data_IF_820465952039
#
_entry.id   IF_820465952039
#
_cell.length_a   1.000
_cell.length_b   1.000
_cell.length_c   1.000
_cell.angle_alpha   90.00
_cell.angle_beta   90.00
_cell.angle_gamma   90.00
#
_symmetry.space_group_name_H-M   'P 1'
#
loop_
_entity.id
_entity.type
_entity.pdbx_description
1 polymer ?
#
# COMPACT_ATOMS: atom_id res chain seq x y z
N UNK A 1 -3.41 -0.83 3.04
CA UNK A 1 -3.06 -0.66 4.62
C UNK A 1 -2.06 0.09 4.46
N UNK A 2 -0.97 0.08 4.57
CA UNK A 2 0.40 0.93 4.70
C UNK A 2 0.29 2.56 4.41
N UNK A 3 0.12 2.66 2.86
CA UNK A 3 -0.27 4.21 2.81
C UNK A 3 -1.44 4.85 3.50
N UNK A 4 -2.81 4.07 3.43
CA UNK A 4 -3.74 4.84 4.22
C UNK A 4 -3.15 5.35 5.74
N UNK A 5 -2.51 3.79 6.47
CA UNK A 5 -2.32 3.61 7.88
C UNK A 5 -0.79 5.44 7.62
N UNK A 6 -0.35 5.57 6.68
CA UNK A 6 0.80 6.55 6.78
C UNK A 6 0.43 8.17 6.53
N UNK A 7 -0.84 7.94 5.85
CA UNK A 7 -1.28 9.34 5.66
C UNK A 7 -2.97 9.82 6.10
N UNK A 8 -3.47 8.77 7.04
CA UNK A 8 -4.85 8.85 7.62
C UNK A 8 -5.13 8.09 8.88
N UNK A 9 -4.32 7.84 9.83
CA UNK A 9 -3.74 6.84 10.83
C UNK A 9 -5.18 7.04 11.60
N UNK A 10 -6.15 7.68 11.94
CA UNK A 10 -6.91 8.14 12.16
C UNK A 10 -8.36 7.17 11.74
N UNK A 11 -8.36 7.31 10.77
CA UNK A 11 -9.41 6.00 9.66
C UNK A 11 -9.03 4.61 10.26
N UNK A 12 -7.17 4.30 10.27
CA UNK A 12 -7.39 2.90 10.42
C UNK A 12 -7.93 2.84 11.85
N UNK A 13 -7.40 3.39 12.91
CA UNK A 13 -8.11 3.29 14.23
C UNK A 13 -9.33 3.38 14.68
N UNK A 14 -9.96 3.86 13.98
CA UNK A 14 -11.68 3.97 13.65
C UNK A 14 -12.26 2.61 13.65
N UNK A 15 -11.78 2.29 12.04
CA UNK A 15 -11.57 0.96 11.83
C UNK A 15 -12.19 -0.51 12.55
N UNK A 16 -11.06 -0.61 13.38
CA UNK A 16 -10.99 -1.82 14.16
C UNK A 16 -11.26 -1.42 15.76
N UNK A 17 -12.53 -1.94 15.56
CA UNK A 17 -13.64 -2.08 16.73
C UNK A 17 -13.30 -3.54 17.68
N UNK A 18 -13.22 -3.05 19.05
CA UNK A 18 -13.21 -4.18 19.92
C UNK A 18 -14.98 -4.44 20.22
N UNK A 19 -14.94 -5.50 20.19
CA UNK A 19 -16.37 -6.38 20.56
C UNK A 19 -16.53 -6.65 22.09
N UNK A 20 -17.02 -6.41 23.26
CA UNK A 20 -17.20 -7.72 24.32
C UNK A 20 -17.34 -9.19 24.49
N UNK A 21 -17.80 -9.38 23.06
CA UNK A 21 -18.01 -11.37 23.10
C UNK A 21 -16.27 -11.88 22.39
N UNK A 22 -15.42 -10.69 22.36
CA UNK A 22 -13.88 -11.39 22.22
C UNK A 22 -13.83 -11.04 20.56
N UNK A 23 -14.37 -10.98 20.02
CA UNK A 23 -14.11 -11.01 18.55
C UNK A 23 -13.78 -9.38 18.48
N UNK A 24 -13.63 -9.09 16.97
CA UNK A 24 -13.60 -7.62 16.54
C UNK A 24 -14.39 -7.07 15.12
N UNK A 25 -14.63 -6.09 14.65
CA UNK A 25 -15.44 -5.71 13.85
C UNK A 25 -14.56 -4.76 13.05
N UNK A 26 -14.19 -4.90 11.95
CA UNK A 26 -13.43 -3.78 11.08
C UNK A 26 -14.61 -3.17 10.25
N UNK A 27 -14.62 -1.92 10.15
CA UNK A 27 -15.49 -1.45 9.11
C UNK A 27 -14.57 -0.76 7.89
N UNK A 28 -15.13 -1.38 6.85
CA UNK A 28 -14.94 -1.10 5.37
C UNK A 28 -15.62 -0.56 5.11
N UNK A 29 -15.63 0.22 3.45
CA UNK A 29 -16.07 1.43 2.92
C UNK A 29 -16.99 0.68 1.69
N UNK A 30 -17.94 1.32 1.15
CA UNK A 30 -18.01 1.24 -0.23
C UNK A 30 -19.10 2.02 -0.69
N UNK A 31 -18.08 3.25 -1.31
CA UNK A 31 -18.29 4.35 -1.14
C UNK A 31 -18.23 5.78 -0.02
N UNK A 32 -19.48 6.21 0.49
CA UNK A 32 -19.67 6.49 1.68
C UNK A 32 -20.64 5.60 2.73
N UNK A 33 -20.82 4.53 2.13
CA UNK A 33 -21.85 3.17 3.01
C UNK A 33 -20.78 2.59 3.88
N UNK A 34 -20.68 2.09 5.30
CA UNK A 34 -20.02 1.21 6.29
C UNK A 34 -20.34 -0.28 5.71
N UNK A 35 -19.62 -0.88 5.26
CA UNK A 35 -19.45 -2.45 5.32
C UNK A 35 -18.89 -3.46 6.57
N UNK A 36 -19.39 -3.60 7.67
CA UNK A 36 -18.94 -3.68 8.86
C UNK A 36 -18.41 -5.41 8.68
N UNK A 37 -17.60 -5.81 9.29
CA UNK A 37 -16.77 -7.46 9.18
C UNK A 37 -16.37 -7.83 10.29
N UNK A 38 -17.29 -8.65 11.09
CA UNK A 38 -16.84 -9.59 12.34
C UNK A 38 -16.00 -10.43 12.27
N UNK A 39 -14.78 -10.53 12.92
CA UNK A 39 -13.74 -11.54 12.88
C UNK A 39 -13.40 -11.39 14.48
N UNK A 40 -13.43 -13.39 14.34
CA UNK A 40 -12.00 -13.79 15.77
C UNK A 40 -11.03 -13.10 15.86
N UNK A 41 -10.17 -13.08 16.95
CA UNK A 41 -8.53 -12.56 17.13
C UNK A 41 -7.71 -13.36 16.31
N UNK A 42 -8.01 -14.66 16.24
CA UNK A 42 -6.69 -15.52 15.71
C UNK A 42 -6.79 -15.32 14.42
N UNK A 43 -5.16 -15.28 14.13
CA UNK A 43 -4.46 -15.32 12.56
C UNK A 43 -3.66 -16.25 12.53
N UNK A 44 -3.63 -16.32 11.51
CA UNK A 44 -2.52 -17.31 11.27
C UNK A 44 -0.88 -17.09 11.68
N UNK A 45 -0.33 -18.20 12.44
CA UNK A 45 0.65 -18.07 13.04
C UNK A 45 1.92 -18.14 12.34
N UNK A 46 3.29 -18.11 11.93
CA UNK A 46 4.28 -18.62 11.67
C UNK A 46 5.44 -18.34 12.69
N UNK A 47 5.86 -19.18 14.04
CA UNK A 47 6.34 -19.14 15.05
C UNK A 47 5.41 -18.20 16.20
N UNK A 48 6.01 -17.12 16.76
CA UNK A 48 5.22 -16.24 17.56
C UNK A 48 5.04 -14.93 16.58
N UNK A 49 4.85 -15.00 15.11
CA UNK A 49 4.70 -14.11 14.83
C UNK A 49 3.23 -14.20 13.26
N UNK A 50 2.30 -13.28 13.26
CA UNK A 50 1.22 -13.70 12.00
C UNK A 50 2.12 -14.07 11.29
N UNK A 51 1.34 -14.66 10.27
CA UNK A 51 1.87 -15.42 8.45
C UNK A 51 2.20 -14.23 7.95
N UNK A 52 0.94 -13.62 7.92
CA UNK A 52 0.75 -12.38 6.81
C UNK A 52 1.09 -11.25 7.51
N UNK A 53 -0.12 -10.19 7.00
CA UNK A 53 0.39 -8.93 7.21
C UNK A 53 0.72 -8.81 9.09
N UNK A 54 1.36 -7.82 9.33
CA UNK A 54 2.15 -7.90 10.74
C UNK A 54 2.80 -6.51 10.78
N UNK A 55 2.67 -5.69 11.95
CA UNK A 55 3.38 -4.91 12.86
C UNK A 55 4.55 -5.20 12.72
N UNK A 56 5.85 -4.14 12.95
CA UNK A 56 7.07 -3.99 13.17
C UNK A 56 6.99 -3.60 15.08
N UNK A 57 5.91 -3.23 15.17
CA UNK A 57 5.29 -2.96 16.80
C UNK A 57 5.24 -4.35 17.48
N UNK A 58 5.74 -5.03 18.54
CA UNK A 58 5.24 -5.75 19.30
C UNK A 58 4.15 -5.36 19.75
N UNK A 59 3.08 -6.34 20.24
CA UNK A 59 1.67 -6.05 20.34
C UNK A 59 0.73 -5.72 19.35
N UNK A 60 1.59 -4.85 18.24
CA UNK A 60 0.03 -4.22 17.21
C UNK A 60 0.20 -5.12 16.24
N UNK A 61 -1.59 -5.73 16.52
CA UNK A 61 -2.24 -6.50 15.74
C UNK A 61 -3.43 -6.04 14.64
N UNK A 62 -3.68 -4.79 14.50
CA UNK A 62 -4.21 -4.20 13.76
C UNK A 62 -4.26 -4.28 12.64
N UNK A 63 -2.91 -4.54 11.67
CA UNK A 63 -2.85 -5.27 10.43
C UNK A 63 -3.08 -6.64 10.03
N UNK A 64 -2.96 -7.22 11.24
CA UNK A 64 -3.30 -8.63 10.95
C UNK A 64 -5.08 -8.97 10.84
N UNK A 65 -5.65 -8.54 11.62
CA UNK A 65 -6.62 -8.52 11.86
C UNK A 65 -7.54 -7.77 10.74
N UNK A 66 -7.42 -6.41 10.56
CA UNK A 66 -7.18 -6.18 8.97
C UNK A 66 -8.00 -6.58 8.01
N UNK A 67 -6.37 -7.22 7.76
CA UNK A 67 -6.01 -8.26 6.64
C UNK A 67 -7.02 -9.44 6.87
N UNK A 68 -6.87 -10.14 7.84
CA UNK A 68 -8.35 -11.38 8.05
C UNK A 68 -9.56 -10.77 7.60
N UNK A 69 -10.01 -10.05 8.04
CA UNK A 69 -11.74 -9.50 7.74
C UNK A 69 -11.44 -8.86 6.58
N UNK A 70 -10.30 -8.38 5.31
CA UNK A 70 -10.65 -8.15 4.33
C UNK A 70 -10.69 -9.41 3.66
N UNK A 71 -9.98 -10.19 4.02
CA UNK A 71 -9.79 -11.21 3.27
C UNK A 71 -11.17 -12.35 3.83
N UNK A 72 -12.09 -12.21 4.71
CA UNK A 72 -12.93 -13.08 4.98
C UNK A 72 -14.19 -12.11 3.58
N UNK A 73 -14.26 -10.64 3.61
CA UNK A 73 -15.06 -9.86 3.09
C UNK A 73 -14.92 -10.18 1.19
N UNK A 74 -13.98 -9.91 1.19
CA UNK A 74 -13.05 -9.57 -0.59
C UNK A 74 -12.40 -10.90 -0.97
N UNK A 75 -12.15 -11.96 0.08
CA UNK A 75 -11.40 -13.26 -0.78
C UNK A 75 -12.32 -14.57 -1.28
N UNK A 76 -13.60 -13.49 -1.66
CA UNK A 76 -14.35 -14.44 -2.25
C UNK A 76 -14.80 -15.82 -1.99
N UNK A 77 -14.86 -15.96 -0.47
CA UNK A 77 -14.89 -17.53 0.16
C UNK A 77 -14.05 -18.25 -0.02
N UNK A 78 -12.20 -17.66 -0.38
CA UNK A 78 -11.37 -18.40 -0.26
C UNK A 78 -10.06 -17.35 0.60
N UNK A 79 -10.40 -16.89 1.68
CA UNK A 79 -9.88 -16.13 2.47
C UNK A 79 -8.58 -15.92 2.25
N UNK A 80 -7.38 -16.17 3.10
CA UNK A 80 -6.37 -15.51 2.54
C UNK A 80 -5.71 -15.59 0.79
N UNK A 81 -5.83 -16.99 0.56
CA UNK A 81 -5.91 -17.28 -0.67
C UNK A 81 -6.62 -16.37 -2.20
N UNK A 82 -7.66 -15.90 -1.33
CA UNK A 82 -8.58 -15.07 -2.51
C UNK A 82 -7.71 -13.65 -2.54
N UNK A 83 -7.40 -13.32 -1.87
CA UNK A 83 -6.41 -11.92 -2.42
C UNK A 83 -4.94 -12.24 -2.13
N UNK A 84 -4.33 -13.37 -2.22
CA UNK A 84 -3.41 -13.40 -2.38
C UNK A 84 -2.39 -13.82 -3.55
N UNK A 85 -3.04 -13.61 -4.51
CA UNK A 85 -2.85 -14.05 -6.11
C UNK A 85 -2.64 -12.41 -6.61
N UNK A 86 -2.72 -11.22 -5.89
CA UNK A 86 -2.77 -10.01 -6.32
C UNK A 86 -4.05 -9.19 -6.35
N UNK A 87 -4.01 -8.02 -6.48
CA UNK A 87 -5.43 -6.70 -6.65
C UNK A 87 -4.73 -5.65 -6.96
N UNK A 88 -5.75 -4.99 -7.33
CA UNK A 88 -5.86 -3.20 -7.13
C UNK A 88 -5.42 -2.75 -6.10
N UNK A 89 -4.49 -2.22 -5.41
CA UNK A 89 -4.06 -1.17 -4.18
C UNK A 89 -4.85 -0.05 -4.21
N UNK A 90 -5.46 0.59 -5.43
CA UNK A 90 -6.74 1.34 -5.78
C UNK A 90 -7.81 0.94 -4.70
N UNK A 91 -8.39 -0.27 -5.27
CA UNK A 91 -9.30 -0.84 -4.65
C UNK A 91 -9.29 -1.02 -3.12
N UNK A 92 -8.28 -1.38 -2.91
CA UNK A 92 -8.03 -1.48 -1.29
C UNK A 92 -8.12 -0.56 -0.26
N UNK A 93 -7.56 0.45 -0.92
CA UNK A 93 -7.39 1.70 -0.45
C UNK A 93 -8.95 2.50 -0.25
N UNK A 94 -9.61 2.47 -1.61
CA UNK A 94 -11.08 2.88 -1.55
C UNK A 94 -11.87 2.30 -0.46
N UNK A 95 -11.80 0.66 -0.44
CA UNK A 95 -12.58 -0.23 0.15
C UNK A 95 -11.95 0.18 2.05
N UNK A 96 -11.03 0.77 2.11
CA UNK A 96 -10.64 1.40 3.75
C UNK A 96 -10.95 2.39 4.08
N UNK A 97 -11.19 3.92 2.88
CA UNK A 97 -11.15 4.93 3.21
C UNK A 97 -12.54 5.54 2.63
N UNK A 98 -13.54 4.81 2.33
CA UNK A 98 -14.45 5.42 1.20
C UNK A 98 -14.24 6.58 -0.06
N UNK A 99 -12.97 6.77 -0.47
CA UNK A 99 -12.42 7.90 -0.96
C UNK A 99 -11.91 7.31 -2.54
N UNK A 100 -11.67 7.38 -3.62
CA UNK A 100 -12.15 6.97 -5.11
C UNK A 100 -10.41 7.31 -5.38
N UNK A 101 -9.70 6.13 -5.70
CA UNK A 101 -8.44 5.99 -6.46
C UNK A 101 -8.42 6.04 -7.76
N UNK A 102 -7.37 6.92 -8.20
CA UNK A 102 -6.82 7.45 -9.57
C UNK A 102 -6.06 6.39 -9.61
N UNK A 103 -6.06 6.22 -10.70
CA UNK A 103 -4.99 5.22 -11.71
C UNK A 103 -4.48 6.12 -12.28
N UNK A 104 -2.39 6.08 -12.25
CA UNK A 104 -2.12 6.93 -14.11
C UNK A 104 -0.93 5.92 -13.90
N UNK A 105 -0.93 5.66 -15.21
CA UNK A 105 0.53 4.85 -15.59
C UNK A 105 1.60 5.59 -15.56
N UNK A 106 2.86 5.14 -15.38
CA UNK A 106 3.70 5.48 -15.23
C UNK A 106 5.08 5.14 -16.09
N UNK A 107 5.24 5.79 -17.06
CA UNK A 107 6.54 5.62 -18.29
C UNK A 107 7.26 5.99 -17.89
N UNK A 108 8.70 5.61 -19.12
CA UNK A 108 10.07 6.47 -19.32
C UNK A 108 10.19 8.01 -19.31
N UNK A 109 8.87 8.05 -20.25
CA UNK A 109 8.61 9.40 -21.02
C UNK A 109 8.33 10.36 -19.79
N UNK A 110 8.11 10.05 -18.52
CA UNK A 110 7.70 10.98 -17.53
C UNK A 110 8.81 11.63 -17.05
N UNK A 111 10.09 11.05 -17.16
CA UNK A 111 11.16 11.53 -16.92
C UNK A 111 11.84 12.74 -17.65
N UNK A 112 11.68 12.24 -19.08
CA UNK A 112 12.19 13.11 -20.00
C UNK A 112 11.50 14.57 -20.68
N UNK A 113 10.12 14.32 -20.41
CA UNK A 113 8.87 14.87 -21.14
C UNK A 113 8.77 16.38 -19.71
N UNK A 114 9.37 17.64 -20.47
CA UNK A 114 9.18 18.47 -18.96
C UNK A 114 7.69 18.52 -18.04
N UNK A 115 6.38 18.38 -19.24
CA UNK A 115 5.30 18.97 -18.54
C UNK A 115 4.74 17.31 -17.86
N UNK A 116 4.99 16.27 -18.68
CA UNK A 116 4.78 14.92 -17.79
C UNK A 116 5.52 14.54 -16.54
N UNK A 117 6.99 15.09 -16.77
CA UNK A 117 7.58 14.94 -15.10
C UNK A 117 7.03 16.14 -14.08
N UNK A 118 6.73 17.36 -14.38
CA UNK A 118 5.98 18.13 -13.87
C UNK A 118 5.13 17.47 -13.64
N UNK A 119 3.97 16.98 -13.90
CA UNK A 119 2.66 16.72 -13.45
C UNK A 119 2.95 14.99 -12.74
N UNK A 120 3.54 14.04 -13.01
CA UNK A 120 3.98 13.04 -12.16
C UNK A 120 5.10 13.82 -10.41
N UNK A 121 5.74 14.10 -10.75
CA UNK A 121 6.44 15.47 -9.29
C UNK A 121 5.31 15.99 -8.48
N UNK A 122 4.54 16.66 -9.38
CA UNK A 122 3.24 17.02 -8.62
C UNK A 122 2.35 16.63 -7.45
N UNK A 123 1.88 14.88 -8.58
CA UNK A 123 1.40 13.93 -7.71
C UNK A 123 2.56 13.04 -7.15
N UNK A 124 3.62 12.70 -6.79
CA UNK A 124 4.03 12.13 -5.92
C UNK A 124 4.17 13.24 -4.80
N UNK A 125 4.47 14.58 -4.93
CA UNK A 125 4.93 15.15 -4.12
C UNK A 125 3.59 15.74 -2.72
N UNK A 126 2.07 15.03 -2.89
CA UNK A 126 0.90 14.85 -2.29
C UNK A 126 0.92 13.86 -1.85
N UNK A 127 1.78 12.16 -2.15
CA UNK A 127 1.71 11.38 -0.91
C UNK A 127 1.74 11.11 0.19
N UNK A 128 2.19 12.68 1.08
CA UNK A 128 1.94 12.59 2.36
C UNK A 128 0.88 13.11 3.08
N UNK A 129 -0.11 13.52 1.95
CA UNK A 129 -1.49 14.12 2.51
C UNK A 129 -2.44 13.08 1.92
N UNK A 130 -2.41 12.45 0.19
CA UNK A 130 -3.08 11.63 -0.06
C UNK A 130 -2.23 10.21 -0.04
N UNK A 131 -2.95 9.42 0.01
CA UNK A 131 -2.70 7.57 0.09
C UNK A 131 -2.32 7.29 -1.24
N UNK A 132 -1.35 7.07 -1.12
CA UNK A 132 -0.84 6.93 -2.68
C UNK A 132 0.25 5.84 -2.70
N UNK A 133 0.19 4.43 -3.78
CA UNK A 133 1.27 3.49 -3.93
C UNK A 133 1.38 3.81 -5.22
N UNK A 134 2.49 2.33 -5.47
CA UNK A 134 3.25 2.49 -6.76
C UNK A 134 3.23 0.99 -7.17
N UNK A 135 3.27 0.72 -8.19
CA UNK A 135 2.87 -1.12 -8.87
C UNK A 135 4.38 -1.36 -9.61
N UNK A 136 5.00 -2.46 -9.00
CA UNK A 136 6.12 -2.63 -10.55
C UNK A 136 5.26 -3.47 -11.37
N UNK A 137 5.41 -3.82 -12.53
CA UNK A 137 4.93 -4.74 -13.83
C UNK A 137 5.28 -6.23 -12.95
N UNK A 138 4.44 -6.98 -13.67
CA UNK A 138 4.64 -8.71 -13.46
C UNK A 138 5.70 -9.19 -14.34
N UNK A 139 7.11 -9.69 -13.86
CA UNK A 139 8.00 -10.11 -14.72
C UNK A 139 7.87 -11.30 -15.66
N UNK A 140 7.86 -11.41 -16.50
CA UNK A 140 7.76 -12.61 -17.80
C UNK A 140 7.73 -13.83 -17.15
N UNK A 141 9.17 -14.27 -16.17
CA UNK A 141 9.21 -15.42 -15.78
C UNK A 141 8.70 -15.68 -14.24
N UNK A 142 7.73 -14.52 -13.88
CA UNK A 142 6.52 -15.30 -12.70
C UNK A 142 7.61 -14.78 -11.17
N UNK A 143 8.61 -14.49 -11.40
CA UNK A 143 9.05 -14.34 -9.45
C UNK A 143 10.97 -14.19 -9.91
N UNK A 144 10.65 -13.13 -9.05
CA UNK A 144 11.88 -12.61 -8.98
C UNK A 144 12.10 -11.11 -9.46
N UNK A 145 12.65 -9.83 -8.87
CA UNK A 145 12.51 -8.81 -9.07
C UNK A 145 12.88 -8.43 -10.43
N UNK A 146 11.78 -6.84 -10.32
CA UNK A 146 12.00 -6.34 -11.82
C UNK A 146 13.77 -5.99 -12.62
N UNK A 147 13.28 -6.10 -13.83
CA UNK A 147 14.64 -6.79 -14.79
C UNK A 147 16.09 -5.79 -14.17
N UNK A 148 15.85 -4.54 -13.68
CA UNK A 148 17.05 -3.49 -12.89
C UNK A 148 17.42 -4.73 -11.69
N UNK A 149 17.01 -4.95 -10.78
CA UNK A 149 16.81 -5.69 -9.58
C UNK A 149 16.86 -4.84 -8.86
N UNK A 150 16.44 -3.76 -8.59
CA UNK A 150 16.54 -3.23 -7.24
C UNK A 150 15.26 -3.17 -6.58
N UNK A 151 14.33 -3.19 -7.21
CA UNK A 151 12.45 -3.96 -6.28
C UNK A 151 12.30 -5.12 -6.92
N UNK A 152 11.18 -5.38 -6.13
CA UNK A 152 10.62 -6.59 -6.22
C UNK A 152 9.66 -6.66 -7.18
N UNK A 153 9.13 -7.54 -8.19
CA UNK A 153 8.50 -7.37 -9.20
C UNK A 153 6.87 -7.55 -8.87
N UNK A 154 6.14 -7.57 -9.53
CA UNK A 154 4.57 -7.76 -9.61
C UNK A 154 4.27 -7.05 -7.86
N UNK A 155 4.79 -6.16 -7.60
CA UNK A 155 4.46 -5.87 -6.04
C UNK A 155 4.23 -4.15 -5.95
N UNK A 156 3.91 -4.08 -4.99
CA UNK A 156 2.90 -2.88 -4.30
C UNK A 156 3.53 -1.80 -3.43
N UNK A 157 4.32 -0.96 -3.22
CA UNK A 157 4.86 -0.08 -2.70
C UNK A 157 4.06 1.08 -2.37
N UNK A 158 3.99 1.56 -1.08
CA UNK A 158 3.73 2.86 -0.65
C UNK A 158 4.44 4.00 -1.18
N UNK A 159 4.12 5.15 -1.76
CA UNK A 159 4.94 6.38 -2.12
C UNK A 159 4.41 7.12 -0.61
N UNK A 160 6.06 7.71 0.09
CA UNK A 160 5.72 8.62 1.18
C UNK A 160 5.96 10.21 0.81
N UNK A 161 6.39 10.27 -0.93
CA UNK A 161 6.96 11.57 -1.27
C UNK A 161 7.84 11.90 -1.67
N UNK A 162 8.50 12.90 -2.48
CA UNK A 162 9.44 13.29 -3.41
C UNK A 162 10.24 14.19 -2.26
N UNK A 163 11.57 14.06 -2.96
CA UNK A 163 12.79 14.86 -2.04
C UNK A 163 14.14 15.51 -2.88
N UNK A 164 15.18 15.85 -2.23
CA UNK A 164 15.93 16.31 -3.73
C UNK A 164 17.54 15.80 -2.63
N UNK A 165 18.31 15.35 -3.74
CA UNK A 165 19.35 14.58 -3.41
C UNK A 165 20.20 16.07 -3.23
N UNK A 166 21.54 15.86 -2.56
CA UNK A 166 22.78 17.07 -2.69
C UNK A 166 22.86 17.50 -3.67
N UNK A 167 22.95 16.99 -4.66
CA UNK A 167 22.78 17.56 -6.37
C UNK A 167 21.54 17.91 -6.84
N UNK A 168 21.05 17.60 -6.27
CA UNK A 168 19.09 18.75 -7.13
C UNK A 168 18.03 17.95 -7.49
N UNK A 169 18.53 16.54 -7.37
CA UNK A 169 18.14 15.98 -8.43
C UNK A 169 16.46 15.26 -7.77
N UNK A 170 15.90 14.65 -8.60
CA UNK A 170 14.43 14.41 -8.14
C UNK A 170 14.73 13.42 -7.66
N UNK A 171 14.35 12.83 -6.28
CA UNK A 171 14.26 11.44 -5.30
C UNK A 171 12.52 10.95 -5.05
N UNK A 172 12.45 10.00 -4.91
CA UNK A 172 10.98 9.22 -4.90
C UNK A 172 11.34 8.37 -3.22
N UNK A 173 10.53 8.94 -2.17
CA UNK A 173 10.85 7.97 -1.40
C UNK A 173 9.55 7.24 -1.17
N UNK A 174 9.87 6.20 -0.95
CA UNK A 174 9.64 4.93 -0.88
C UNK A 174 9.28 3.82 0.31
N UNK A 175 8.02 3.03 0.15
CA UNK A 175 7.98 1.78 1.60
C UNK A 175 7.90 0.54 1.10
N UNK A 176 8.09 -0.15 1.47
CA UNK A 176 8.49 -1.72 0.90
C UNK A 176 7.02 -2.29 2.13
N UNK A 177 6.12 -2.75 1.51
CA UNK A 177 5.40 -3.10 3.37
C UNK A 177 5.79 -4.55 3.44
N UNK A 178 6.77 -5.32 2.55
CA UNK A 178 7.28 -6.43 3.25
C UNK A 178 8.65 -6.05 4.57
N UNK A 179 8.70 -4.93 4.35
CA UNK A 179 9.76 -4.26 5.61
C UNK A 179 10.66 -3.98 5.23
N UNK A 180 11.93 -3.97 5.88
CA UNK A 180 13.39 -3.65 5.05
C UNK A 180 14.56 -4.29 6.11
N UNK A 181 15.55 -4.72 5.53
CA UNK A 181 16.53 -4.93 6.92
C UNK A 181 17.35 -3.62 7.36
N UNK A 182 17.62 -3.61 9.19
CA UNK A 182 18.40 -2.69 9.26
C UNK A 182 17.36 -1.60 10.32
N UNK A 183 16.52 -1.84 10.33
CA UNK A 183 15.67 -1.13 11.07
C UNK A 183 14.84 0.31 10.09
N UNK A 184 14.76 -0.29 8.73
CA UNK A 184 14.49 1.29 7.82
C UNK A 184 12.80 0.94 7.46
N UNK A 185 12.50 -0.13 8.12
CA UNK A 185 11.03 -0.50 8.34
C UNK A 185 10.34 -0.71 7.10
N UNK A 186 11.63 -0.76 5.74
CA UNK A 186 11.19 -0.61 4.14
C UNK A 186 11.44 0.19 3.62
N UNK A 187 11.32 1.49 4.16
CA UNK A 187 11.76 3.06 3.70
C UNK A 187 12.94 2.69 2.51
N UNK A 188 13.22 3.51 1.44
CA UNK A 188 14.01 3.90 0.96
C UNK A 188 14.11 4.93 -0.09
N UNK A 189 14.97 5.38 -0.41
CA UNK A 189 14.49 6.73 -2.09
C UNK A 189 15.56 5.95 -3.59
N UNK A 190 14.50 6.62 -4.15
CA UNK A 190 15.68 6.26 -5.37
C UNK A 190 15.21 7.57 -6.37
N UNK A 191 16.25 7.78 -7.08
CA UNK A 191 16.26 8.83 -8.49
C UNK A 191 14.43 8.67 -9.16
N UNK A 192 13.74 9.53 -9.66
CA UNK A 192 12.67 10.02 -10.15
C UNK A 192 13.08 8.99 -11.05
N UNK A 193 14.22 8.73 -12.32
CA UNK A 193 14.62 8.07 -13.07
C UNK A 193 14.40 6.69 -13.14
N UNK A 194 15.12 5.76 -11.95
CA UNK A 194 15.32 4.67 -11.62
C UNK A 194 13.49 4.19 -11.74
N UNK A 195 12.70 5.52 -10.70
CA UNK A 195 11.14 4.70 -10.34
C UNK A 195 10.52 4.75 -11.87
N UNK A 196 10.40 5.70 -13.05
CA UNK A 196 9.97 5.15 -14.05
C UNK A 196 10.18 4.13 -14.89
N UNK A 197 11.30 4.04 -14.89
CA UNK A 197 12.13 2.32 -15.39
C UNK A 197 11.46 1.06 -14.61
N UNK A 198 10.99 1.80 -13.59
CA UNK A 198 10.81 -0.07 -12.73
C UNK A 198 9.28 -0.18 -11.99
N UNK A 199 8.58 1.06 -12.10
CA UNK A 199 7.34 1.17 -12.18
C UNK A 199 6.30 1.57 -13.41
N UNK A 200 5.03 0.69 -13.07
CA UNK A 200 4.43 0.56 -14.14
C UNK A 200 2.67 1.33 -13.96
N UNK A 201 2.70 1.94 -12.57
CA UNK A 201 1.50 2.74 -12.29
C UNK A 201 1.05 3.01 -11.04
N UNK A 202 0.86 4.53 -10.41
CA UNK A 202 0.39 5.01 -9.71
C UNK A 202 -1.24 5.29 -9.28
N UNK A 203 -1.30 4.83 -7.88
CA UNK A 203 -2.75 4.56 -7.54
C UNK A 203 -2.78 5.77 -6.63
N UNK A 204 -3.69 7.38 -6.06
CA UNK A 204 -3.54 8.04 -5.35
C UNK A 204 -4.97 8.42 -5.12
N UNK A 205 -4.81 8.12 -4.26
CA UNK A 205 -6.96 8.25 -3.35
C UNK A 205 -6.86 9.78 -3.12
N UNK A 206 -8.19 10.10 -4.05
CA UNK A 206 -8.89 11.40 -3.83
C UNK A 206 -9.56 11.37 -2.90
N UNK A 207 -9.65 11.85 -1.36
CA UNK A 207 -10.33 12.07 -0.14
C UNK A 207 -11.57 12.35 -0.97
N UNK A 208 -13.02 12.13 -0.88
CA UNK A 208 -14.01 12.57 -0.39
C UNK A 208 -14.14 14.11 0.73
N UNK A 209 -14.86 15.45 0.08
CA UNK A 209 -14.51 16.14 0.91
C UNK A 209 -15.82 16.40 1.73
#
# INVERSE_FOLDING_TARGET
MASCAHVCPELIEKAVLKRDDGKVTVIFKRGSQDVPVVVDTEVPMRGSSPLYAKSSQAGETWPALMEKAYAEQYGMGKGYEGIGHGGHPGTAMSNITGGTSRNAPVRPSDATSPGRRKALLDTLSQADKKPTTAITPKPPDGEHNVASGRVAGWHAYSVLGTTKSADGKDMVKLRNPWGGSGGTRGEFEMPLEHFVEDYSSINQLTLLA
#
